data_IF_266838757016
#
_entry.id   IF_266838757016
#
_cell.length_a   1.000
_cell.length_b   1.000
_cell.length_c   1.000
_cell.angle_alpha   90.00
_cell.angle_beta   90.00
_cell.angle_gamma   90.00
#
_symmetry.space_group_name_H-M   'P 1'
#
loop_
_entity.id
_entity.type
_entity.pdbx_description
1 polymer ?
#
# COMPACT_ATOMS: atom_id res chain seq x y z
N UNK A 1 2.91 13.98 2.47
CA UNK A 1 1.32 13.43 2.81
C UNK A 1 0.70 14.08 4.30
N UNK A 2 -0.40 14.37 4.48
CA UNK A 2 -1.34 14.34 6.01
C UNK A 2 -2.48 14.19 6.29
N UNK A 3 -2.96 13.82 6.77
CA UNK A 3 -2.41 12.09 7.29
C UNK A 3 -2.94 11.34 6.42
N UNK A 4 -4.09 11.51 5.00
CA UNK A 4 -4.39 10.79 4.27
C UNK A 4 -3.65 10.50 3.01
N UNK A 5 -3.54 9.64 2.50
CA UNK A 5 -2.99 9.78 1.14
C UNK A 5 -4.47 8.75 0.48
N UNK A 6 -4.33 8.83 -1.12
CA UNK A 6 -4.52 7.89 -2.34
C UNK A 6 -3.81 7.57 -3.11
N UNK A 7 -3.67 6.31 -3.20
CA UNK A 7 -2.40 5.82 -3.72
C UNK A 7 -3.28 4.81 -5.14
N UNK A 8 -2.73 5.31 -6.76
CA UNK A 8 -3.35 4.49 -7.76
C UNK A 8 -2.16 3.74 -7.66
N UNK A 9 -3.12 2.63 -8.43
CA UNK A 9 -2.14 1.67 -8.95
C UNK A 9 -3.03 0.78 -10.16
N UNK A 10 -1.86 -0.29 -10.61
CA UNK A 10 -2.92 -0.82 -11.98
C UNK A 10 -2.25 -2.46 -12.25
N UNK A 11 -3.15 -3.41 -12.70
CA UNK A 11 -2.53 -4.79 -12.71
C UNK A 11 -3.02 -5.30 -14.30
N UNK A 12 -2.54 -5.80 -14.64
CA UNK A 12 -2.10 -6.53 -15.58
C UNK A 12 -3.02 -7.53 -16.22
N UNK A 13 -3.36 -8.41 -15.37
CA UNK A 13 -4.30 -9.65 -14.65
C UNK A 13 -5.11 -9.05 -14.04
N UNK A 14 -6.46 -9.88 -13.52
CA UNK A 14 -7.23 -10.11 -12.10
C UNK A 14 -6.24 -11.06 -11.68
N UNK A 15 -6.32 -10.49 -10.29
CA UNK A 15 -5.18 -11.65 -9.37
C UNK A 15 -6.01 -10.66 -7.58
N UNK A 16 -5.40 -12.14 -6.63
CA UNK A 16 -5.16 -11.42 -5.09
C UNK A 16 -4.18 -10.66 -4.88
N UNK A 17 -4.67 -9.06 -4.36
CA UNK A 17 -3.36 -8.56 -4.20
C UNK A 17 -3.72 -8.77 -2.49
N UNK A 18 -2.46 -8.80 -1.88
CA UNK A 18 -2.22 -8.18 -0.54
C UNK A 18 -1.48 -6.88 -0.08
N UNK A 19 -1.87 -6.07 0.19
CA UNK A 19 -1.88 -4.46 0.43
C UNK A 19 -0.91 -4.55 2.09
N UNK A 20 -0.10 -3.96 2.09
CA UNK A 20 1.03 -3.49 3.07
C UNK A 20 1.65 -2.32 3.66
N UNK A 21 1.30 -1.64 4.76
CA UNK A 21 2.13 -0.50 4.41
C UNK A 21 3.39 -1.09 5.91
N UNK A 22 4.33 -0.77 5.05
CA UNK A 22 5.85 -1.12 6.14
C UNK A 22 6.99 0.48 6.26
N UNK A 23 7.38 0.11 7.41
CA UNK A 23 8.59 1.01 7.13
C UNK A 23 9.66 0.80 6.69
N UNK A 24 10.71 1.72 7.54
CA UNK A 24 11.83 1.67 6.85
C UNK A 24 12.62 0.59 7.28
N UNK A 25 12.69 -0.26 8.37
CA UNK A 25 13.05 -1.41 8.58
C UNK A 25 12.49 -2.77 8.07
N UNK A 26 11.53 -2.51 7.25
CA UNK A 26 10.64 -3.62 6.75
C UNK A 26 9.73 -4.23 7.60
N UNK A 27 9.07 -3.83 8.63
CA UNK A 27 8.58 -3.92 9.44
C UNK A 27 6.63 -3.76 8.82
N UNK A 28 5.72 -4.52 8.97
CA UNK A 28 4.54 -4.13 8.42
C UNK A 28 3.73 -3.53 9.62
N UNK A 29 3.29 -2.55 9.75
CA UNK A 29 2.76 -1.69 10.53
C UNK A 29 1.02 -1.32 10.22
N UNK A 30 0.63 -1.97 9.07
CA UNK A 30 -0.44 -1.84 9.18
C UNK A 30 -1.11 -2.95 7.71
N UNK A 31 -1.96 -3.56 7.28
CA UNK A 31 -2.37 -4.55 6.22
C UNK A 31 -3.96 -4.04 5.95
N UNK A 32 -3.51 -3.34 4.63
CA UNK A 32 -4.71 -2.92 4.25
C UNK A 32 -5.62 -4.08 3.72
N UNK A 33 -5.46 -4.14 3.13
CA UNK A 33 -6.18 -5.67 1.85
C UNK A 33 -5.48 -6.80 2.34
N UNK A 34 -6.01 -7.87 2.58
CA UNK A 34 -5.71 -9.22 2.48
C UNK A 34 -6.27 -10.33 1.56
N UNK A 35 -5.19 -10.85 0.58
CA UNK A 35 -5.97 -11.48 -1.12
C UNK A 35 -6.96 -11.27 -1.19
N UNK A 36 -7.36 -9.70 -1.14
CA UNK A 36 -8.74 -9.08 -2.30
C UNK A 36 -8.17 -9.22 -3.89
N UNK A 37 -9.24 -9.28 -4.24
CA UNK A 37 -9.50 -9.79 -5.46
C UNK A 37 -9.53 -8.72 -6.38
N UNK A 38 -8.68 -8.23 -7.48
CA UNK A 38 -8.86 -6.93 -8.16
C UNK A 38 -8.87 -7.85 -10.05
N UNK A 39 -9.80 -7.06 -10.81
CA UNK A 39 -9.88 -6.77 -11.88
C UNK A 39 -8.64 -6.33 -12.76
N UNK A 40 -8.58 -6.95 -13.94
CA UNK A 40 -7.57 -5.73 -14.79
C UNK A 40 -7.87 -4.61 -14.92
N UNK A 41 -6.77 -3.51 -14.69
CA UNK A 41 -6.97 -2.30 -14.45
C UNK A 41 -6.31 -1.54 -14.15
N UNK A 42 -6.92 -0.61 -13.19
CA UNK A 42 -6.66 0.97 -12.63
C UNK A 42 -7.54 0.80 -11.19
N UNK A 43 -7.11 1.19 -10.62
CA UNK A 43 -7.30 1.05 -8.80
C UNK A 43 -7.16 1.97 -8.36
N UNK A 44 -7.63 2.39 -6.88
CA UNK A 44 -7.47 3.36 -6.06
C UNK A 44 -7.36 2.84 -4.81
N UNK A 45 -6.84 2.78 -3.94
CA UNK A 45 -6.61 2.78 -2.55
C UNK A 45 -6.09 3.93 -1.74
N UNK A 46 -7.00 4.08 -0.54
CA UNK A 46 -6.30 5.67 -0.15
C UNK A 46 -6.00 4.72 1.73
N UNK A 47 -5.19 5.40 2.37
CA UNK A 47 -4.73 4.70 3.33
C UNK A 47 -4.51 6.34 4.66
N UNK A 48 -5.21 6.19 5.82
CA UNK A 48 -5.26 7.17 6.71
C UNK A 48 -3.86 6.99 7.53
N UNK A 49 -3.10 7.54 7.66
CA UNK A 49 -1.80 7.45 8.74
C UNK A 49 -2.21 7.84 9.90
N UNK A 50 -3.39 8.37 10.26
CA UNK A 50 -3.56 9.14 11.49
C UNK A 50 -3.38 7.75 12.91
N UNK A 51 -2.30 8.21 13.84
CA UNK A 51 -1.72 7.83 15.14
C UNK A 51 -0.04 7.01 14.75
N UNK A 52 0.46 7.58 13.72
CA UNK A 52 1.63 6.52 13.19
C UNK A 52 2.57 8.03 13.06
N UNK A 53 3.72 7.64 13.30
CA UNK A 53 4.77 9.08 13.23
C UNK A 53 5.17 9.21 12.14
N UNK A 54 5.79 10.91 11.86
CA UNK A 54 6.11 11.15 10.95
C UNK A 54 7.37 10.75 10.11
N UNK A 55 7.84 10.27 8.90
CA UNK A 55 8.72 9.50 8.60
C UNK A 55 8.42 8.89 6.80
N UNK A 56 9.09 7.83 6.64
CA UNK A 56 9.22 7.26 5.05
C UNK A 56 8.28 5.76 5.60
N UNK A 57 7.42 5.70 4.46
CA UNK A 57 6.76 4.44 4.60
C UNK A 57 6.20 3.76 3.28
N UNK A 58 6.39 2.32 3.16
CA UNK A 58 6.31 1.80 1.65
C UNK A 58 5.70 1.35 1.66
N UNK A 59 3.92 1.30 0.43
CA UNK A 59 3.45 0.07 0.91
C UNK A 59 3.67 -0.57 -0.41
N UNK A 60 3.05 -1.76 0.11
CA UNK A 60 3.56 -3.23 -0.60
C UNK A 60 2.35 -3.96 -1.34
N UNK A 61 2.65 -3.72 -2.74
CA UNK A 61 1.15 -4.52 -3.14
C UNK A 61 2.13 -6.00 -3.87
N UNK A 62 1.20 -7.43 -3.28
CA UNK A 62 1.78 -8.37 -3.25
C UNK A 62 1.05 -9.24 -3.82
N UNK A 63 1.28 -9.90 -4.85
CA UNK A 63 0.13 -10.57 -5.91
C UNK A 63 0.34 -11.95 -5.65
N UNK A 64 1.48 -12.44 -4.85
CA UNK A 64 1.82 -13.82 -4.80
C UNK A 64 2.78 -14.17 -6.11
N UNK A 65 3.27 -13.44 -6.71
CA UNK A 65 4.01 -13.88 -8.20
C UNK A 65 4.91 -12.86 -7.62
N UNK A 66 4.79 -11.48 -7.73
CA UNK A 66 5.78 -10.10 -7.94
C UNK A 66 4.94 -9.57 -6.58
N UNK A 67 6.29 -8.86 -6.00
CA UNK A 67 6.06 -7.45 -4.88
C UNK A 67 6.39 -6.16 -5.21
N UNK A 68 5.65 -5.28 -5.58
CA UNK A 68 5.89 -4.13 -5.75
C UNK A 68 5.83 -2.93 -4.70
N UNK A 69 6.95 -2.16 -4.78
CA UNK A 69 7.19 -1.34 -3.25
C UNK A 69 6.71 0.45 -3.88
N UNK A 70 6.24 1.34 -3.03
CA UNK A 70 5.83 2.81 -3.09
C UNK A 70 6.23 3.40 -2.24
N UNK A 71 6.79 4.73 -2.34
CA UNK A 71 7.30 5.22 -0.95
C UNK A 71 6.36 5.98 -0.85
N UNK A 72 6.13 6.07 0.77
CA UNK A 72 5.39 7.64 1.32
C UNK A 72 6.63 7.74 2.35
N UNK A 73 6.21 9.55 2.19
CA UNK A 73 6.23 10.24 2.95
C UNK A 73 5.59 10.93 3.85
N UNK A 74 5.32 10.90 5.24
CA UNK A 74 4.30 11.17 5.93
C UNK A 74 5.04 12.43 6.85
N UNK A 75 4.09 13.46 6.66
CA UNK A 75 4.54 14.33 7.23
C UNK A 75 3.29 14.99 8.05
N UNK A 76 3.59 15.06 9.16
CA UNK A 76 2.55 15.95 10.37
C UNK A 76 2.96 17.84 10.84
#
# INVERSE_FOLDING_TARGET
FNPKVSIKFSTFNASEITITIVNVLGKEVERIEENKFYKKGQHKISWDAKGYPSGIYFIQFNNGININLKKLILMK
#
